data_IF_774762060926
#
_entry.id   IF_774762060926
#
_cell.length_a   1.000
_cell.length_b   1.000
_cell.length_c   1.000
_cell.angle_alpha   90.00
_cell.angle_beta   90.00
_cell.angle_gamma   90.00
#
_symmetry.space_group_name_H-M   'P 1'
#
loop_
_entity.id
_entity.type
_entity.pdbx_description
1 polymer ?
#
# COMPACT_ATOMS: atom_id res chain seq x y z
N UNK A 1 28.36 -36.68 -10.37
CA UNK A 1 27.21 -35.80 -9.87
C UNK A 1 26.42 -35.16 -10.67
N UNK A 2 25.17 -35.44 -10.83
CA UNK A 2 24.49 -34.70 -12.06
C UNK A 2 23.82 -33.30 -11.70
N UNK A 3 24.51 -32.02 -12.48
CA UNK A 3 23.48 -31.06 -11.98
C UNK A 3 22.21 -31.09 -12.54
N UNK A 4 21.34 -31.05 -11.16
CA UNK A 4 20.05 -30.82 -12.34
C UNK A 4 19.62 -29.70 -12.94
N UNK A 5 18.81 -29.55 -13.84
CA UNK A 5 18.43 -28.81 -14.75
C UNK A 5 17.56 -27.62 -13.99
N UNK A 6 17.96 -26.76 -14.01
CA UNK A 6 17.50 -25.42 -13.55
C UNK A 6 16.30 -25.03 -14.44
N UNK A 7 15.35 -25.34 -13.86
CA UNK A 7 14.06 -24.70 -14.84
C UNK A 7 14.55 -22.88 -14.95
N UNK A 8 14.18 -23.06 -16.11
CA UNK A 8 14.70 -21.19 -16.15
C UNK A 8 13.34 -20.46 -16.34
N UNK A 9 12.25 -20.76 -16.28
CA UNK A 9 11.08 -20.78 -16.65
C UNK A 9 10.28 -19.76 -15.13
N UNK A 10 10.52 -20.62 -14.16
CA UNK A 10 9.77 -20.36 -12.90
C UNK A 10 9.98 -18.94 -12.49
N UNK A 11 11.06 -18.77 -12.61
CA UNK A 11 12.43 -17.14 -11.89
C UNK A 11 11.32 -15.77 -12.62
N UNK A 12 11.25 -16.37 -14.41
CA UNK A 12 10.98 -15.04 -15.16
C UNK A 12 9.33 -14.94 -15.21
N UNK A 13 8.35 -16.61 -14.34
CA UNK A 13 6.73 -16.11 -14.20
C UNK A 13 6.87 -15.00 -12.83
N UNK A 14 7.18 -15.99 -12.10
CA UNK A 14 7.90 -15.09 -10.70
C UNK A 14 7.73 -13.55 -11.18
N UNK A 15 9.23 -13.48 -11.38
CA UNK A 15 9.09 -12.15 -11.44
C UNK A 15 8.52 -10.73 -12.03
N UNK A 16 7.45 -11.04 -13.39
CA UNK A 16 6.56 -10.63 -14.44
C UNK A 16 5.60 -10.64 -13.43
N UNK A 17 5.25 -11.44 -12.50
CA UNK A 17 3.73 -11.86 -11.88
C UNK A 17 4.09 -10.59 -10.41
N UNK A 18 5.30 -10.40 -9.95
CA UNK A 18 5.62 -9.50 -9.01
C UNK A 18 5.74 -8.29 -9.69
N UNK A 19 6.32 -7.87 -11.03
CA UNK A 19 6.15 -6.56 -11.37
C UNK A 19 4.83 -5.99 -11.29
N UNK A 20 4.28 -7.06 -12.10
CA UNK A 20 2.45 -6.40 -11.91
C UNK A 20 1.66 -6.09 -10.57
N UNK A 21 1.74 -6.88 -9.79
CA UNK A 21 1.69 -6.93 -8.10
C UNK A 21 1.94 -5.42 -7.93
N UNK A 22 3.39 -4.84 -8.24
CA UNK A 22 3.60 -3.70 -7.65
C UNK A 22 3.19 -2.66 -8.10
N UNK A 23 2.77 -2.93 -9.55
CA UNK A 23 2.26 -1.62 -10.11
C UNK A 23 0.56 -1.67 -10.17
N UNK A 24 0.35 -2.94 -9.59
CA UNK A 24 -1.24 -2.55 -8.99
C UNK A 24 -1.48 -2.23 -7.60
N UNK A 25 -0.59 -2.71 -6.92
CA UNK A 25 -0.36 -2.23 -5.71
C UNK A 25 -0.05 -0.33 -5.70
N UNK A 26 0.60 -0.11 -6.58
CA UNK A 26 0.71 1.63 -6.70
C UNK A 26 -0.53 2.41 -7.42
N UNK A 27 -1.04 1.29 -8.44
CA UNK A 27 -2.38 2.12 -9.19
C UNK A 27 -3.58 2.35 -8.24
N UNK A 28 -3.90 1.33 -7.38
CA UNK A 28 -4.58 0.94 -6.48
C UNK A 28 -4.84 2.64 -5.63
N UNK A 29 -3.97 2.11 -4.80
CA UNK A 29 -3.07 4.03 -4.09
C UNK A 29 -3.25 4.94 -4.33
N UNK A 30 -3.16 5.31 -5.70
CA UNK A 30 -3.30 6.69 -6.89
C UNK A 30 -4.42 6.88 -6.88
N UNK A 31 -4.73 5.66 -7.50
CA UNK A 31 -6.80 5.88 -7.35
C UNK A 31 -7.48 6.22 -6.62
N UNK A 32 -7.32 5.35 -5.40
CA UNK A 32 -7.77 5.51 -3.75
C UNK A 32 -7.38 7.73 -3.52
N UNK A 33 -6.01 7.88 -3.86
CA UNK A 33 -5.35 9.35 -3.78
C UNK A 33 -6.40 10.26 -4.75
N UNK A 34 -6.82 9.95 -5.75
CA UNK A 34 -7.51 10.90 -6.55
C UNK A 34 -8.98 10.87 -6.74
N UNK A 35 -9.38 9.40 -6.41
CA UNK A 35 -11.32 9.15 -6.10
C UNK A 35 -11.60 9.74 -5.23
N UNK A 36 -11.01 9.36 -4.12
CA UNK A 36 -11.94 9.84 -2.75
C UNK A 36 -11.62 11.38 -2.57
N UNK A 37 -12.39 12.10 -2.11
CA UNK A 37 -12.85 13.08 -1.39
C UNK A 37 -12.62 12.81 0.13
N UNK A 38 -11.46 13.42 0.94
CA UNK A 38 -11.52 12.82 2.45
C UNK A 38 -12.00 13.79 2.88
N UNK A 39 -13.06 14.99 2.35
CA UNK A 39 -13.90 16.26 2.94
C UNK A 39 -14.72 15.50 3.86
N UNK A 40 -14.42 15.17 5.14
CA UNK A 40 -15.25 14.07 6.09
C UNK A 40 -15.08 14.51 7.53
N UNK A 41 -15.61 14.80 8.83
CA UNK A 41 -15.78 15.25 10.24
C UNK A 41 -14.95 14.49 10.34
N UNK A 42 -13.41 14.33 11.54
CA UNK A 42 -12.94 13.51 12.00
C UNK A 42 -13.62 12.46 12.76
N UNK A 43 -13.16 11.02 12.58
CA UNK A 43 -13.69 9.75 13.26
C UNK A 43 -13.24 9.73 14.51
N UNK A 44 -11.96 10.02 15.12
CA UNK A 44 -11.18 9.78 16.32
C UNK A 44 -10.15 11.54 16.15
N UNK A 45 -10.23 11.69 17.37
CA UNK A 45 -9.14 12.88 18.17
C UNK A 45 -8.85 11.94 18.83
N UNK A 46 -7.09 12.16 18.88
CA UNK A 46 -6.13 11.80 20.02
C UNK A 46 -5.41 12.46 20.32
N UNK A 47 -4.61 12.64 21.08
CA UNK A 47 -3.04 13.11 21.75
C UNK A 47 -1.98 12.41 21.52
N UNK A 48 -1.21 12.92 21.17
CA UNK A 48 0.14 11.45 20.69
C UNK A 48 1.57 12.77 21.21
N UNK A 49 2.74 12.20 21.78
CA UNK A 49 3.94 13.10 22.69
C UNK A 49 4.69 12.79 21.75
N UNK A 50 5.80 13.45 21.29
CA UNK A 50 6.86 13.27 20.83
C UNK A 50 8.40 14.41 21.45
N UNK A 51 9.08 13.46 21.42
CA UNK A 51 10.32 15.07 22.13
C UNK A 51 10.11 16.36 21.99
N UNK A 52 9.47 17.40 22.98
CA UNK A 52 9.50 18.76 23.12
C UNK A 52 8.80 19.18 22.14
N UNK A 53 7.49 18.49 21.41
CA UNK A 53 6.14 19.12 21.26
C UNK A 53 5.17 17.88 21.22
N UNK A 54 4.09 18.49 21.74
CA UNK A 54 2.71 17.36 21.82
C UNK A 54 1.55 17.83 20.56
N UNK A 55 1.48 17.16 20.04
CA UNK A 55 -0.19 16.97 19.27
C UNK A 55 -1.05 16.30 19.11
N UNK A 56 -1.86 17.41 19.06
CA UNK A 56 -3.70 16.81 18.33
C UNK A 56 -3.35 16.17 17.59
N UNK A 57 -3.92 14.74 17.17
CA UNK A 57 -4.08 14.12 15.80
C UNK A 57 -5.40 14.11 16.09
N UNK A 58 -5.74 14.10 14.80
CA UNK A 58 -7.52 14.15 14.06
C UNK A 58 -7.12 12.97 13.10
N UNK A 59 -7.56 11.70 13.10
CA UNK A 59 -7.95 10.68 12.56
C UNK A 59 -9.09 10.90 11.43
N UNK A 60 -8.86 10.51 9.88
CA UNK A 60 -9.78 10.41 8.88
C UNK A 60 -9.71 9.34 8.46
N UNK A 61 -10.77 8.03 8.48
CA UNK A 61 -10.40 6.98 8.14
C UNK A 61 -12.02 6.33 7.15
N UNK A 62 -11.56 5.84 5.98
CA UNK A 62 -12.66 5.43 4.96
C UNK A 62 -11.88 4.23 4.40
N UNK A 63 -12.49 3.20 3.85
CA UNK A 63 -12.16 2.02 3.37
C UNK A 63 -11.00 2.25 2.60
N UNK A 64 -9.63 1.59 2.73
CA UNK A 64 -8.36 1.72 2.36
C UNK A 64 -7.37 3.24 2.04
N UNK A 65 -7.75 3.80 3.23
CA UNK A 65 -7.48 5.28 3.28
C UNK A 65 -7.89 5.91 4.47
N UNK A 66 -6.61 6.23 4.88
CA UNK A 66 -6.32 6.87 6.25
C UNK A 66 -5.71 8.51 5.95
N UNK A 67 -5.91 9.70 6.31
CA UNK A 67 -5.29 10.68 6.85
C UNK A 67 -5.42 11.21 8.65
N UNK A 68 -3.93 11.46 9.02
CA UNK A 68 -4.16 11.81 10.24
C UNK A 68 -3.25 13.75 9.65
N UNK A 69 -4.21 14.32 10.57
CA UNK A 69 -3.66 15.65 10.78
C UNK A 69 -3.30 16.09 11.99
N UNK A 70 -2.32 16.44 12.10
CA UNK A 70 -1.35 16.83 13.69
C UNK A 70 -1.41 18.26 13.88
N UNK A 71 -1.88 18.74 14.60
CA UNK A 71 -1.49 20.00 15.39
C UNK A 71 -0.76 20.16 15.96
N UNK A 72 0.44 21.03 16.48
CA UNK A 72 0.93 20.86 17.52
C UNK A 72 0.10 21.73 18.85
N UNK A 73 0.16 21.46 19.90
CA UNK A 73 -0.59 22.01 21.45
C UNK A 73 -0.35 22.90 21.55
N UNK A 74 1.49 23.25 21.92
CA UNK A 74 2.25 24.41 22.11
C UNK A 74 2.00 25.61 21.57
N UNK A 75 1.24 26.04 20.34
CA UNK A 75 0.83 26.84 20.07
C UNK A 75 0.29 27.97 20.98
N UNK A 76 -1.21 26.78 21.19
CA UNK A 76 -2.21 27.24 22.27
C UNK A 76 -1.77 27.98 24.19
N UNK A 77 -0.70 28.51 23.85
CA UNK A 77 -0.16 29.39 25.52
C UNK A 77 0.19 28.33 26.47
N UNK A 78 1.70 28.60 26.01
CA UNK A 78 2.81 27.74 27.12
C UNK A 78 3.29 28.56 28.09
N UNK A 79 2.49 30.10 27.89
CA UNK A 79 2.32 30.87 29.18
C UNK A 79 3.64 31.05 30.10
N UNK A 80 4.75 30.17 29.57
CA UNK A 80 6.21 30.46 30.58
C UNK A 80 6.21 29.36 31.62
N UNK A 81 5.22 28.31 31.17
CA UNK A 81 5.45 26.95 31.67
C UNK A 81 6.47 26.44 31.34
N UNK A 82 7.23 25.45 32.16
CA UNK A 82 8.28 24.37 31.96
C UNK A 82 7.86 23.13 31.47
N UNK A 83 8.73 22.36 30.71
CA UNK A 83 8.22 21.15 30.08
C UNK A 83 7.33 20.25 30.66
N UNK A 84 7.63 20.31 31.98
CA UNK A 84 7.05 19.28 33.13
C UNK A 84 5.61 19.82 33.35
N UNK A 85 5.61 21.25 34.07
CA UNK A 85 4.19 21.74 34.25
C UNK A 85 3.21 21.18 32.93
N UNK A 86 3.92 21.83 31.50
CA UNK A 86 2.61 21.65 30.51
C UNK A 86 2.44 19.66 30.49
N UNK A 87 3.64 19.36 30.71
CA UNK A 87 2.89 17.95 30.32
C UNK A 87 2.16 17.49 31.62
N UNK A 88 2.05 17.68 32.41
CA UNK A 88 1.19 17.57 33.68
C UNK A 88 -0.09 17.92 33.48
N UNK A 89 -0.49 19.38 32.92
CA UNK A 89 -1.45 20.25 32.30
C UNK A 89 -2.20 18.99 31.79
N UNK A 90 -1.77 18.64 30.80
CA UNK A 90 -1.86 18.32 29.51
C UNK A 90 -2.55 16.92 30.03
N UNK A 91 -1.93 16.28 31.08
CA UNK A 91 -2.36 14.72 31.45
C UNK A 91 -3.58 14.86 32.18
N UNK A 92 -3.66 15.85 33.07
CA UNK A 92 -4.97 15.75 33.52
C UNK A 92 -6.08 16.60 32.73
N UNK A 93 -5.79 17.32 31.60
CA UNK A 93 -7.09 17.67 30.53
C UNK A 93 -7.08 16.34 29.56
N UNK A 94 -6.32 15.31 29.32
CA UNK A 94 -6.41 14.50 29.11
C UNK A 94 -7.29 13.20 29.38
N UNK A 95 -6.90 13.11 30.74
CA UNK A 95 -7.47 12.15 31.72
C UNK A 95 -9.08 12.84 32.09
N UNK A 96 -9.10 14.44 31.84
CA UNK A 96 -10.98 14.90 32.15
C UNK A 96 -11.31 14.41 30.93
N UNK A 97 -10.73 14.65 29.57
CA UNK A 97 -11.73 14.31 28.63
C UNK A 97 -11.71 12.41 27.90
N UNK A 98 -10.71 11.99 28.67
CA UNK A 98 -11.16 10.39 28.81
C UNK A 98 -10.53 10.06 27.49
N UNK A 99 -9.77 10.71 26.72
CA UNK A 99 -8.99 10.96 25.31
C UNK A 99 -7.47 10.23 25.24
N UNK A 100 -7.90 8.97 24.31
CA UNK A 100 -6.06 7.64 24.83
C UNK A 100 -5.09 8.84 23.77
N UNK A 101 -4.15 9.08 25.38
CA UNK A 101 -2.90 9.47 24.71
C UNK A 101 -2.28 8.27 24.18
N UNK A 102 -1.66 8.62 23.10
CA UNK A 102 -0.80 7.28 22.46
C UNK A 102 0.81 7.77 22.53
N UNK A 103 1.53 7.06 22.81
CA UNK A 103 3.41 6.87 22.68
C UNK A 103 2.96 6.88 20.97
N UNK A 104 2.44 7.06 19.91
CA UNK A 104 2.79 6.61 18.48
C UNK A 104 3.64 7.99 17.95
N UNK A 105 4.40 7.85 17.08
CA UNK A 105 4.79 9.00 16.33
C UNK A 105 4.52 9.23 14.82
N UNK A 106 4.48 10.28 14.58
CA UNK A 106 4.30 10.18 12.77
C UNK A 106 5.00 8.95 11.98
N UNK A 107 4.34 8.22 11.07
CA UNK A 107 4.78 7.30 10.48
C UNK A 107 5.42 7.31 9.11
N UNK A 108 5.17 8.55 8.51
CA UNK A 108 6.17 9.15 7.94
C UNK A 108 7.06 9.95 7.81
N UNK A 109 7.19 10.56 9.15
CA UNK A 109 7.92 11.78 9.05
C UNK A 109 8.67 11.19 10.45
N UNK A 110 10.13 11.08 10.42
CA UNK A 110 10.97 11.39 11.41
C UNK A 110 10.78 12.81 12.12
N UNK A 111 10.47 13.04 13.38
CA UNK A 111 10.11 14.07 13.83
C UNK A 111 11.12 14.99 14.12
N UNK A 112 12.37 13.69 14.53
CA UNK A 112 13.71 14.57 15.15
C UNK A 112 14.16 15.76 13.91
N UNK A 113 13.89 15.75 13.01
CA UNK A 113 14.18 16.62 11.62
C UNK A 113 13.16 17.58 11.39
N UNK A 114 11.94 18.10 11.91
CA UNK A 114 11.63 19.68 12.11
C UNK A 114 12.06 20.33 13.31
N UNK A 115 13.00 20.79 13.06
CA UNK A 115 13.86 22.19 14.09
C UNK A 115 12.66 23.07 13.68
N UNK A 116 11.67 23.62 14.46
CA UNK A 116 10.30 24.14 14.53
C UNK A 116 10.75 25.55 15.06
N UNK A 117 11.05 26.50 14.08
CA UNK A 117 10.96 28.18 15.21
C UNK A 117 9.87 28.16 15.80
N UNK A 118 9.45 28.76 17.27
CA UNK A 118 8.38 28.68 17.82
C UNK A 118 7.17 30.39 17.40
N UNK A 119 7.53 30.15 16.05
CA UNK A 119 6.93 31.40 15.68
C UNK A 119 5.56 31.02 14.39
N UNK A 120 5.56 30.04 13.90
CA UNK A 120 5.63 29.50 12.38
C UNK A 120 4.20 28.47 13.24
N UNK A 121 3.13 28.44 13.37
CA UNK A 121 1.84 27.55 13.24
C UNK A 121 2.12 26.61 12.16
N UNK A 122 2.41 25.35 12.24
CA UNK A 122 2.58 24.55 11.29
C UNK A 122 1.39 23.15 11.53
N UNK A 123 0.95 22.41 10.63
CA UNK A 123 0.18 21.45 10.72
C UNK A 123 0.88 20.61 9.68
N UNK A 124 0.72 19.06 10.10
CA UNK A 124 2.02 18.29 9.46
C UNK A 124 0.47 17.26 9.35
N UNK A 125 0.44 17.08 7.45
CA UNK A 125 -1.44 16.14 7.29
C UNK A 125 -0.51 14.80 6.70
N UNK A 126 -0.46 13.76 7.12
CA UNK A 126 -0.31 12.29 6.70
C UNK A 126 -0.93 11.72 5.70
N UNK A 127 -0.92 11.37 4.98
CA UNK A 127 -2.01 10.46 4.05
C UNK A 127 -1.64 9.52 3.64
N UNK A 128 -2.13 8.26 3.90
CA UNK A 128 -2.10 6.74 4.00
C UNK A 128 -3.12 6.20 2.94
N UNK A 129 -2.55 5.11 1.67
CA UNK A 129 -3.35 4.52 0.71
C UNK A 129 -3.08 2.99 0.57
N UNK A 130 -4.09 2.24 0.23
CA UNK A 130 -3.86 0.84 -0.09
C UNK A 130 -4.88 -0.03 -0.06
N UNK A 131 -5.38 -0.72 -0.97
CA UNK A 131 -6.45 -2.00 -0.43
C UNK A 131 -5.66 -3.35 -0.86
N UNK A 132 -5.70 -4.15 0.06
CA UNK A 132 -7.12 -4.61 1.08
C UNK A 132 -5.83 -3.96 2.70
N UNK A 133 -4.43 -3.91 2.63
CA UNK A 133 -3.91 -3.23 3.61
C UNK A 133 -3.33 -1.66 3.64
N UNK A 134 -2.89 -0.32 4.02
CA UNK A 134 -2.43 0.49 3.81
C UNK A 134 -1.29 0.45 3.37
N UNK A 135 -0.65 0.84 2.00
CA UNK A 135 0.18 0.45 1.47
C UNK A 135 1.50 1.26 0.93
N UNK A 136 0.36 2.56 0.55
CA UNK A 136 1.72 3.77 0.61
C UNK A 136 1.17 5.16 1.61
N UNK A 137 2.03 5.95 1.68
CA UNK A 137 1.75 7.18 2.11
C UNK A 137 2.13 8.56 1.84
N UNK A 138 2.74 9.65 2.44
CA UNK A 138 3.05 10.83 2.06
C UNK A 138 2.65 11.40 3.11
N UNK A 139 3.19 12.85 3.32
CA UNK A 139 3.29 13.85 4.22
C UNK A 139 3.35 15.43 3.58
N UNK A 140 2.14 15.94 4.26
CA UNK A 140 2.59 17.96 3.68
C UNK A 140 2.52 18.61 4.92
N UNK A 141 3.58 19.20 4.86
CA UNK A 141 3.57 20.24 6.54
C UNK A 141 3.14 21.48 5.39
N UNK A 142 2.13 21.97 6.39
CA UNK A 142 1.33 23.45 6.04
C UNK A 142 2.37 23.87 6.93
N UNK A 143 2.68 25.64 6.44
CA UNK A 143 3.11 26.71 7.15
C UNK A 143 2.26 27.62 7.19
N UNK A 144 1.59 28.41 8.39
CA UNK A 144 0.41 29.31 7.75
C UNK A 144 1.13 30.57 9.08
N UNK A 145 1.89 31.63 7.81
CA UNK A 145 2.50 32.49 7.94
C UNK A 145 1.80 33.88 7.59
N UNK A 146 1.47 34.91 8.47
CA UNK A 146 0.63 35.70 8.17
C UNK A 146 0.24 36.47 6.63
N UNK A 147 -1.28 35.43 6.09
CA UNK A 147 -1.97 35.84 5.30
C UNK A 147 -1.24 35.25 4.24
N UNK A 148 -0.44 34.04 4.16
CA UNK A 148 0.35 33.09 3.33
C UNK A 148 0.17 31.70 3.63
N UNK A 149 -0.16 30.94 2.50
CA UNK A 149 -0.48 29.74 3.08
C UNK A 149 0.88 29.08 2.58
N UNK A 150 2.10 28.49 2.65
CA UNK A 150 2.89 27.82 2.80
C UNK A 150 2.82 26.36 2.34
N UNK A 151 2.88 25.42 1.33
CA UNK A 151 2.39 24.39 1.50
C UNK A 151 3.65 23.68 0.90
N UNK A 152 4.94 22.97 1.95
CA UNK A 152 6.01 21.85 1.56
C UNK A 152 5.40 20.97 1.10
N UNK A 153 4.83 19.94 0.30
CA UNK A 153 4.98 18.53 0.09
C UNK A 153 6.32 18.12 0.50
N UNK A 154 6.65 17.41 1.47
CA UNK A 154 7.95 16.72 2.27
C UNK A 154 7.89 15.42 1.84
N UNK A 155 6.83 14.32 0.96
CA UNK A 155 6.86 13.25 0.83
C UNK A 155 5.84 13.30 0.16
N UNK A 156 5.76 12.93 -1.82
CA UNK A 156 5.13 12.75 -2.66
C UNK A 156 4.92 13.51 -3.78
N UNK A 157 4.04 13.62 -4.47
CA UNK A 157 3.87 14.61 -5.72
C UNK A 157 2.93 14.74 -5.37
N UNK A 158 2.62 16.44 -5.20
CA UNK A 158 1.70 17.30 -5.81
C UNK A 158 1.12 17.68 -6.67
N UNK A 159 -0.08 16.99 -6.87
CA UNK A 159 -1.12 17.26 -8.33
C UNK A 159 -1.73 18.25 -8.21
N UNK A 160 -2.22 19.38 -8.77
CA UNK A 160 -3.29 20.06 -8.58
C UNK A 160 -3.86 19.93 -10.16
N UNK A 161 -5.42 19.07 -10.04
CA UNK A 161 -6.08 18.98 -11.14
C UNK A 161 -6.63 20.89 -11.94
N UNK A 162 -6.31 20.61 -13.01
CA UNK A 162 -6.72 22.05 -13.90
C UNK A 162 -8.12 22.58 -13.18
N UNK A 163 -9.07 22.28 -12.37
CA UNK A 163 -10.39 22.58 -11.95
C UNK A 163 -9.99 23.91 -10.80
N UNK A 164 -10.83 25.00 -11.56
CA UNK A 164 -10.46 26.15 -11.19
C UNK A 164 -11.59 25.89 -9.85
N UNK A 165 -10.86 25.51 -8.91
CA UNK A 165 -10.61 25.61 -7.16
C UNK A 165 -11.39 26.84 -6.78
N UNK A 166 -12.50 26.78 -6.10
CA UNK A 166 -13.52 27.52 -5.23
C UNK A 166 -12.69 27.94 -3.81
N UNK A 167 -12.23 26.77 -4.00
CA UNK A 167 -11.55 26.63 -2.22
C UNK A 167 -10.39 25.92 -2.01
N UNK A 168 -9.20 26.20 -1.20
CA UNK A 168 -8.09 25.83 -1.21
C UNK A 168 -7.63 24.45 -0.41
N UNK A 169 -8.54 23.57 -0.82
CA UNK A 169 -8.16 22.15 -0.82
C UNK A 169 -8.02 21.03 -1.76
N UNK A 170 -7.57 21.79 -3.35
CA UNK A 170 -7.32 20.79 -4.57
C UNK A 170 -6.27 20.11 -4.57
N UNK A 171 -5.50 19.82 -3.98
CA UNK A 171 -4.28 19.35 -4.00
C UNK A 171 -3.85 18.17 -3.85
N UNK A 172 -4.08 17.12 -4.42
CA UNK A 172 -4.41 15.91 -4.65
C UNK A 172 -2.20 15.69 -4.03
N UNK A 173 -2.32 15.16 -3.20
CA UNK A 173 -1.26 13.97 -2.97
C UNK A 173 -1.10 12.99 -3.35
N UNK A 174 0.15 12.40 -4.28
CA UNK A 174 -0.05 11.16 -4.49
C UNK A 174 1.06 10.50 -3.69
N UNK A 175 0.76 8.96 -2.70
CA UNK A 175 1.33 8.85 -1.95
C UNK A 175 2.53 7.48 -2.81
N UNK A 176 3.92 8.11 -2.35
CA UNK A 176 4.94 7.55 -2.77
C UNK A 176 5.62 6.53 -1.79
N UNK A 177 5.55 6.83 -0.29
CA UNK A 177 6.73 6.52 0.85
C UNK A 177 5.95 5.09 1.35
N UNK A 178 6.58 3.54 1.02
CA UNK A 178 5.90 2.45 0.91
C UNK A 178 5.90 2.76 2.16
N UNK A 179 4.90 1.61 3.30
CA UNK A 179 4.28 1.50 4.19
C UNK A 179 4.42 -0.87 4.31
N UNK A 180 5.65 -0.74 5.36
CA UNK A 180 6.08 -2.04 4.76
C UNK A 180 5.10 -3.32 4.88
N UNK A 181 4.90 -3.56 5.91
CA UNK A 181 3.71 -4.55 5.99
C UNK A 181 2.55 -4.27 5.16
N UNK A 182 1.91 -3.22 4.64
CA UNK A 182 0.94 -3.57 3.86
C UNK A 182 1.40 -3.53 2.74
N UNK A 183 2.66 -2.48 2.28
CA UNK A 183 3.08 -2.61 0.92
C UNK A 183 3.10 -4.29 -0.18
N UNK A 184 4.28 -5.00 0.72
CA UNK A 184 4.84 -6.16 0.70
C UNK A 184 3.22 -7.42 0.63
N UNK A 185 2.21 -6.97 1.87
CA UNK A 185 1.31 -7.82 1.73
C UNK A 185 0.32 -7.78 0.37
N UNK A 186 -0.03 -6.87 -0.05
CA UNK A 186 -0.66 -6.31 -0.99
C UNK A 186 0.02 -6.27 -2.65
N UNK A 187 1.32 -6.53 -2.71
CA UNK A 187 2.14 -6.83 -3.48
C UNK A 187 1.92 -8.57 -3.97
N UNK A 188 1.98 -8.85 -2.75
CA UNK A 188 1.84 -10.32 -2.82
C UNK A 188 0.83 -11.24 -3.45
N UNK A 189 -0.11 -10.27 -2.70
CA UNK A 189 -1.60 -10.74 -2.72
C UNK A 189 -2.10 -10.38 -4.67
N UNK A 190 -1.46 -9.20 -5.08
CA UNK A 190 -2.21 -9.13 -6.67
C UNK A 190 -0.77 -9.96 -7.21
N UNK A 191 0.15 -10.10 -7.05
CA UNK A 191 1.48 -10.81 -8.07
C UNK A 191 0.76 -12.21 -7.58
N UNK A 192 0.49 -12.88 -6.67
CA UNK A 192 0.07 -14.21 -6.95
C UNK A 192 -1.57 -14.41 -7.89
N UNK A 193 -2.00 -13.30 -7.59
CA UNK A 193 -3.66 -13.10 -8.48
C UNK A 193 -2.90 -13.11 -9.89
N UNK A 194 -2.28 -12.44 -10.49
CA UNK A 194 -1.86 -12.31 -11.93
C UNK A 194 -1.28 -13.23 -12.39
N UNK A 195 0.02 -13.83 -11.29
CA UNK A 195 0.40 -15.43 -11.42
C UNK A 195 -0.88 -16.91 -12.28
N UNK A 196 -1.26 -16.60 -11.26
CA UNK A 196 -2.61 -17.41 -11.18
C UNK A 196 -3.12 -17.40 -12.16
N UNK A 197 -3.70 -15.88 -12.86
CA UNK A 197 -4.00 -15.76 -14.29
C UNK A 197 -3.17 -16.01 -15.53
N UNK A 198 -2.35 -15.62 -15.31
CA UNK A 198 -1.24 -15.80 -16.78
C UNK A 198 -0.75 -17.49 -16.38
N UNK A 199 -0.40 -18.20 -15.60
CA UNK A 199 0.55 -18.91 -15.48
C UNK A 199 -0.55 -20.92 -15.35
N UNK A 200 -1.51 -20.18 -14.44
CA UNK A 200 -2.60 -21.77 -14.36
C UNK A 200 -2.84 -22.15 -15.11
N UNK A 201 -2.83 -21.70 -16.69
CA UNK A 201 -3.73 -22.76 -17.95
C UNK A 201 -2.13 -23.27 -17.93
N UNK A 202 -1.16 -23.52 -18.38
CA UNK A 202 -0.02 -23.57 -18.93
C UNK A 202 0.22 -24.69 -17.78
N UNK A 203 0.03 -24.25 -16.86
CA UNK A 203 0.83 -25.47 -15.58
C UNK A 203 -0.68 -26.42 -15.13
N UNK A 204 -1.67 -26.37 -15.28
CA UNK A 204 -2.83 -26.96 -15.58
C UNK A 204 -2.68 -28.36 -16.58
N UNK A 205 -1.99 -27.40 -18.07
CA UNK A 205 -1.63 -28.49 -19.17
C UNK A 205 -0.77 -29.40 -19.09
N UNK A 206 0.26 -28.63 -18.59
CA UNK A 206 1.66 -29.33 -18.11
C UNK A 206 1.38 -30.53 -16.97
N UNK A 207 0.74 -30.38 -16.10
CA UNK A 207 0.62 -30.94 -15.02
C UNK A 207 -0.53 -32.78 -15.36
N UNK A 208 -1.81 -32.52 -16.71
CA UNK A 208 -1.94 -33.11 -17.42
C UNK A 208 -1.34 -34.15 -18.26
N UNK A 209 -0.73 -33.61 -18.68
CA UNK A 209 0.28 -34.12 -19.80
C UNK A 209 0.95 -34.95 -18.87
N UNK A 210 2.07 -34.50 -18.01
CA UNK A 210 2.31 -35.33 -16.68
C UNK A 210 2.26 -36.88 -16.29
N UNK A 211 0.34 -36.50 -16.30
CA UNK A 211 -0.22 -38.01 -15.55
C UNK A 211 -0.65 -38.86 -17.00
N UNK A 212 -0.31 -38.60 -18.21
CA UNK A 212 -1.03 -39.42 -19.00
C UNK A 212 -2.39 -39.04 -19.17
N UNK A 213 -2.76 -38.00 -19.37
CA UNK A 213 -4.56 -37.48 -19.21
C UNK A 213 -4.34 -36.11 -20.57
N UNK A 214 -5.25 -36.52 -21.12
CA UNK A 214 -5.59 -35.57 -22.35
C UNK A 214 -5.07 -33.75 -22.08
N UNK A 215 -4.75 -33.09 -22.24
CA UNK A 215 -4.43 -31.40 -21.77
C UNK A 215 -5.98 -30.61 -21.94
N UNK A 216 -6.53 -31.40 -23.35
CA UNK A 216 -8.02 -30.49 -22.95
C UNK A 216 -9.09 -30.88 -22.17
N UNK A 217 -9.46 -32.35 -22.45
CA UNK A 217 -10.45 -32.91 -21.69
C UNK A 217 -10.39 -33.85 -20.12
N UNK A 218 -9.09 -33.54 -20.01
CA UNK A 218 -8.38 -34.61 -19.19
C UNK A 218 -8.76 -36.31 -19.05
N UNK A 219 -9.03 -36.54 -20.40
CA UNK A 219 -9.08 -38.31 -20.13
C UNK A 219 -7.90 -38.85 -20.06
N UNK A 220 -7.98 -40.03 -19.88
CA UNK A 220 -6.63 -40.77 -19.03
C UNK A 220 -6.31 -41.45 -20.26
N UNK A 221 -4.93 -41.52 -20.67
CA UNK A 221 -4.21 -41.82 -22.21
C UNK A 221 -3.98 -42.96 -21.94
N UNK A 222 -3.99 -43.75 -20.60
CA UNK A 222 -2.64 -44.79 -20.23
C UNK A 222 -3.59 -45.98 -21.02
N UNK A 223 -2.81 -46.48 -21.75
CA UNK A 223 -3.17 -47.93 -22.70
C UNK A 223 -4.20 -48.08 -23.83
N UNK A 224 -4.15 -46.54 -24.36
CA UNK A 224 -4.48 -45.97 -25.33
C UNK A 224 -3.35 -45.71 -26.61
N UNK A 225 -2.18 -45.37 -25.85
CA UNK A 225 -1.10 -45.19 -26.55
C UNK A 225 -0.33 -46.19 -27.00
N UNK A 226 0.34 -46.66 -28.11
CA UNK A 226 0.44 -45.55 -29.09
C UNK A 226 -0.15 -46.11 -30.15
N UNK A 227 -1.81 -46.11 -30.09
CA UNK A 227 -2.80 -47.13 -30.89
C UNK A 227 -3.26 -45.37 -31.38
N UNK A 228 -3.24 -44.06 -31.11
CA UNK A 228 -4.48 -43.19 -31.37
C UNK A 228 -3.24 -42.19 -31.44
N UNK A 229 -3.59 -41.46 -32.63
CA UNK A 229 -3.12 -39.62 -32.71
C UNK A 229 -4.02 -38.69 -32.18
N UNK A 230 -5.26 -39.19 -31.52
CA UNK A 230 -6.11 -37.91 -31.40
C UNK A 230 -6.94 -38.81 -30.13
N UNK A 231 -7.32 -37.55 -29.26
CA UNK A 231 -8.26 -38.29 -28.18
C UNK A 231 -9.34 -38.97 -28.43
N UNK A 232 -9.77 -39.53 -28.06
CA UNK A 232 -10.90 -40.59 -28.61
C UNK A 232 -12.23 -39.51 -27.87
N UNK A 233 -12.43 -38.80 -26.97
CA UNK A 233 -13.26 -38.49 -25.84
C UNK A 233 -13.48 -36.25 -27.53
N UNK A 234 -12.57 -35.56 -27.13
CA UNK A 234 -12.42 -34.16 -27.66
C UNK A 234 -11.94 -34.30 -29.12
N UNK A 235 -10.83 -35.45 -29.45
CA UNK A 235 -10.48 -35.01 -30.87
C UNK A 235 -9.03 -34.49 -30.74
N UNK A 236 -8.95 -33.84 -29.72
CA UNK A 236 -7.37 -33.20 -29.79
C UNK A 236 -6.17 -34.07 -30.13
N UNK A 237 -5.62 -33.34 -31.12
CA UNK A 237 -4.42 -34.27 -31.59
C UNK A 237 -3.66 -34.03 -30.40
N UNK A 238 -2.94 -35.31 -30.52
CA UNK A 238 -1.74 -35.79 -29.29
C UNK A 238 -0.63 -35.49 -30.16
N UNK A 239 -0.15 -34.35 -29.34
CA UNK A 239 1.56 -33.93 -30.18
C UNK A 239 2.21 -35.03 -29.67
N UNK A 240 2.71 -35.85 -30.60
CA UNK A 240 4.06 -37.21 -30.36
C UNK A 240 4.79 -36.76 -29.66
N UNK A 241 5.58 -35.54 -29.53
CA UNK A 241 6.72 -34.64 -28.92
C UNK A 241 6.51 -34.72 -26.94
N UNK A 242 5.47 -35.03 -26.72
CA UNK A 242 5.33 -34.66 -25.59
C UNK A 242 5.95 -36.32 -24.28
N UNK A 243 6.22 -37.24 -25.29
CA UNK A 243 6.66 -38.84 -24.52
C UNK A 243 8.19 -38.93 -24.42
N UNK A 244 8.72 -38.61 -25.86
CA UNK A 244 10.04 -38.55 -26.16
C UNK A 244 10.65 -37.79 -25.07
N UNK A 245 10.46 -37.19 -24.09
CA UNK A 245 11.08 -36.33 -23.47
C UNK A 245 10.92 -36.53 -21.81
N UNK A 246 9.63 -37.53 -22.04
CA UNK A 246 9.68 -38.28 -20.49
C UNK A 246 10.22 -39.37 -20.49
N UNK A 247 10.83 -40.04 -21.34
CA UNK A 247 11.50 -41.55 -21.23
C UNK A 247 12.89 -41.05 -21.29
N UNK A 248 13.42 -39.53 -21.28
CA UNK A 248 14.96 -39.18 -21.20
C UNK A 248 14.98 -38.52 -19.69
#
# INVERSE_FOLDING_TARGET
MGTKPRTPGVWRSALVATLLGTATTVGVAWGLAVGVDTIVYPELQTYRRSPGVQWSVQEFARWGIRSEVWVPIDWAGRNGESNAEFDARIDATTNMLGVPVSGDSARVLSMGSLSMSQTESVELVEHFRGWPLLALGCATLLRFSDGDDDRLTLYGFAYRPGRPASWDVDLVHLPLKPLFPGFYFNTALFASLWWALLFWRPLRRRRRIARGLCPACAYSLAGLYPATDKCPECGTAMVRRAMALAEA
#
